data_IF_660710378601
#
_entry.id   IF_660710378601
#
_cell.length_a   1.000
_cell.length_b   1.000
_cell.length_c   1.000
_cell.angle_alpha   90.00
_cell.angle_beta   90.00
_cell.angle_gamma   90.00
#
_symmetry.space_group_name_H-M   'P 1'
#
loop_
_entity.id
_entity.type
_entity.pdbx_description
1 polymer ?
#
# COMPACT_ATOMS: atom_id res chain seq x y z
N UNK A 1 13.65 26.72 3.83
CA UNK A 1 12.73 25.93 3.95
C UNK A 1 13.30 24.74 3.41
N UNK A 2 12.80 23.35 4.09
CA UNK A 2 13.43 21.81 3.29
C UNK A 2 12.29 21.53 2.35
N UNK A 3 12.30 20.36 1.39
CA UNK A 3 11.68 19.76 0.67
C UNK A 3 11.67 17.93 1.78
N UNK A 4 10.24 17.86 1.48
CA UNK A 4 10.24 16.54 1.81
C UNK A 4 8.92 15.51 1.01
N UNK A 5 9.38 14.39 0.84
CA UNK A 5 8.50 13.39 0.07
C UNK A 5 7.61 12.45 1.06
N UNK A 6 6.19 12.80 0.73
CA UNK A 6 5.22 11.81 1.29
C UNK A 6 5.00 10.75 0.36
N UNK A 7 5.40 9.80 1.14
CA UNK A 7 5.25 8.47 0.67
C UNK A 7 3.86 7.18 1.56
N UNK A 8 3.54 6.73 0.18
CA UNK A 8 2.52 5.88 1.05
C UNK A 8 2.60 4.27 0.74
N UNK A 9 2.65 3.47 1.45
CA UNK A 9 2.19 1.73 1.34
C UNK A 9 0.83 1.18 1.24
N UNK A 10 0.28 1.22 0.15
CA UNK A 10 -0.77 0.82 -0.03
C UNK A 10 -0.83 -0.48 -0.76
N UNK A 11 -2.06 -1.66 -0.29
CA UNK A 11 -2.34 -2.58 -0.63
C UNK A 11 -3.23 -3.06 -1.14
N UNK A 12 -3.19 -4.19 -2.23
CA UNK A 12 -4.60 -4.94 -2.80
C UNK A 12 -4.49 -6.04 -2.55
N UNK A 13 -5.00 -7.29 -2.30
CA UNK A 13 -4.89 -8.39 -1.83
C UNK A 13 -3.39 -8.63 -0.88
N UNK A 14 -2.51 -9.35 -1.60
CA UNK A 14 -0.89 -9.84 -1.36
C UNK A 14 -0.06 -8.83 -1.86
N UNK A 15 -0.33 -7.97 -2.44
CA UNK A 15 0.63 -7.11 -3.55
C UNK A 15 0.25 -5.89 -2.66
N UNK A 16 1.18 -5.30 -2.00
CA UNK A 16 1.89 -3.93 -1.28
C UNK A 16 2.25 -2.98 -2.60
N UNK A 17 2.14 -1.76 -2.77
CA UNK A 17 2.89 -0.50 -3.64
C UNK A 17 3.04 0.44 -2.90
N UNK A 18 3.96 0.64 -2.20
CA UNK A 18 5.07 2.09 -1.49
C UNK A 18 5.24 2.96 -3.21
N UNK A 19 4.34 4.04 -2.93
CA UNK A 19 4.44 5.02 -3.90
C UNK A 19 4.58 6.73 -3.31
N UNK A 20 5.57 7.39 -4.04
CA UNK A 20 5.46 8.72 -3.79
C UNK A 20 3.97 9.14 -4.19
N UNK A 21 3.12 9.94 -3.02
CA UNK A 21 1.87 10.84 -3.52
C UNK A 21 2.42 12.45 -3.73
N UNK A 22 3.09 12.67 -2.57
CA UNK A 22 3.42 14.26 -2.48
C UNK A 22 4.77 15.04 -1.96
N UNK A 23 5.06 15.74 -2.97
CA UNK A 23 6.17 16.75 -2.47
C UNK A 23 5.83 17.99 -1.21
N UNK A 24 6.49 18.44 -0.44
CA UNK A 24 6.13 19.15 0.51
C UNK A 24 7.20 19.99 1.04
N UNK A 25 7.15 21.42 0.63
CA UNK A 25 7.98 22.20 0.86
C UNK A 25 7.58 23.36 2.19
N UNK A 26 8.39 22.92 3.25
CA UNK A 26 7.66 23.66 4.70
C UNK A 26 8.70 23.17 5.81
N UNK A 27 7.92 22.83 7.07
CA UNK A 27 8.90 22.50 8.23
C UNK A 27 8.23 20.80 8.05
N UNK A 28 8.93 19.88 9.03
CA UNK A 28 8.68 18.90 9.18
C UNK A 28 7.27 18.38 9.79
N UNK A 29 6.76 19.54 10.89
CA UNK A 29 5.52 19.28 11.39
C UNK A 29 4.21 19.63 10.54
N UNK A 30 4.42 20.43 9.50
CA UNK A 30 3.81 21.33 8.53
C UNK A 30 3.45 19.92 7.40
N UNK A 31 4.38 19.13 7.24
CA UNK A 31 4.70 17.86 6.18
C UNK A 31 3.91 16.72 7.07
N UNK A 32 3.82 16.30 8.26
CA UNK A 32 3.38 15.53 9.31
C UNK A 32 2.03 15.95 9.15
N UNK A 33 1.24 17.04 9.77
CA UNK A 33 0.02 17.46 9.59
C UNK A 33 -0.91 17.15 7.98
N UNK A 34 -0.27 17.49 7.15
CA UNK A 34 -0.63 17.06 5.73
C UNK A 34 -0.73 15.55 5.50
N UNK A 35 0.31 14.62 5.81
CA UNK A 35 0.30 13.47 5.83
C UNK A 35 -0.88 13.11 6.12
N UNK A 36 -0.84 13.37 7.74
CA UNK A 36 -2.34 12.56 8.40
C UNK A 36 -3.66 13.02 8.21
N UNK A 37 -3.49 13.96 7.56
CA UNK A 37 -5.06 14.62 7.16
C UNK A 37 -5.43 14.59 6.06
N UNK A 38 -4.41 13.79 4.73
CA UNK A 38 -4.80 13.67 3.86
C UNK A 38 -5.94 12.80 3.01
N UNK A 39 -7.03 13.31 2.09
CA UNK A 39 -7.91 12.61 1.51
C UNK A 39 -7.27 11.55 0.32
N UNK A 40 -6.58 10.98 0.69
CA UNK A 40 -5.92 9.68 -0.62
C UNK A 40 -6.51 8.75 -1.24
N UNK A 41 -6.78 8.34 -3.06
CA UNK A 41 -6.89 7.26 -3.15
C UNK A 41 -6.18 6.70 -4.68
N UNK A 42 -5.62 5.44 -4.62
CA UNK A 42 -4.70 5.10 -4.93
C UNK A 42 -5.72 4.08 -6.12
N UNK A 43 -5.71 4.41 -7.23
CA UNK A 43 -6.44 3.64 -8.33
C UNK A 43 -5.53 2.90 -9.24
N UNK A 44 -5.33 1.80 -9.61
CA UNK A 44 -4.46 1.02 -10.22
C UNK A 44 -5.57 1.08 -11.66
N UNK A 45 -4.72 1.84 -12.79
CA UNK A 45 -5.45 1.22 -13.92
C UNK A 45 -4.48 0.52 -14.85
N UNK A 46 -4.94 -0.05 -15.92
CA UNK A 46 -3.84 -0.82 -17.38
C UNK A 46 -2.69 -0.65 -17.58
N UNK A 47 -2.27 0.70 -17.28
CA UNK A 47 -0.91 1.16 -17.88
C UNK A 47 0.08 2.23 -17.03
N UNK A 48 -1.44 2.35 -15.57
CA UNK A 48 -0.74 4.05 -14.84
C UNK A 48 -1.41 3.75 -13.37
N UNK A 49 -1.11 4.54 -12.93
CA UNK A 49 -1.58 4.84 -11.35
C UNK A 49 -2.31 5.75 -11.29
N UNK A 50 -3.58 6.19 -10.58
CA UNK A 50 -3.65 7.10 -10.90
C UNK A 50 -3.89 7.72 -9.02
N UNK A 51 -3.62 8.51 -8.62
CA UNK A 51 -3.43 8.83 -7.43
C UNK A 51 -4.44 10.13 -7.15
N UNK A 52 -5.77 10.21 -6.41
CA UNK A 52 -6.55 11.18 -5.90
C UNK A 52 -6.00 11.79 -4.61
N UNK A 53 -5.45 13.21 -4.53
CA UNK A 53 -5.19 13.50 -3.36
C UNK A 53 -5.93 15.49 -3.21
N UNK A 54 -6.83 14.80 -1.99
CA UNK A 54 -7.59 15.95 -1.57
C UNK A 54 -8.58 16.55 -2.89
N UNK A 55 -9.03 15.91 -3.71
CA UNK A 55 -10.05 16.14 -4.67
C UNK A 55 -8.83 16.27 -6.13
N UNK A 56 -7.53 16.66 -5.74
CA UNK A 56 -6.84 16.27 -7.19
C UNK A 56 -6.32 15.55 -7.79
N UNK A 57 -6.41 15.07 -8.82
CA UNK A 57 -5.78 13.74 -9.22
C UNK A 57 -4.26 14.25 -10.23
N UNK A 58 -3.67 13.11 -9.79
CA UNK A 58 -2.60 12.87 -11.10
C UNK A 58 -1.96 11.69 -11.40
N UNK A 59 -1.30 11.57 -12.36
CA UNK A 59 -1.17 10.62 -12.56
C UNK A 59 0.33 10.00 -12.69
N UNK A 60 0.74 8.68 -12.33
CA UNK A 60 2.08 7.68 -12.41
C UNK A 60 2.18 7.18 -13.17
N UNK A 61 3.01 7.31 -14.36
CA UNK A 61 3.32 6.65 -15.54
C UNK A 61 4.04 5.35 -14.72
N UNK A 62 4.43 4.21 -15.95
CA UNK A 62 5.48 3.19 -15.74
C UNK A 62 6.90 3.70 -15.82
N UNK A 63 7.16 5.03 -16.59
CA UNK A 63 8.70 5.53 -16.65
C UNK A 63 8.94 5.99 -15.30
N UNK A 64 7.95 6.41 -14.30
CA UNK A 64 8.28 7.05 -12.96
C UNK A 64 8.40 5.97 -11.94
N UNK A 65 10.01 5.26 -12.44
CA UNK A 65 10.22 3.79 -11.51
C UNK A 65 10.98 4.16 -10.27
N UNK A 66 11.20 5.45 -10.37
CA UNK A 66 11.99 6.00 -8.83
C UNK A 66 11.16 6.38 -8.26
N UNK A 67 9.51 6.51 -8.35
CA UNK A 67 8.31 7.12 -7.68
C UNK A 67 7.85 6.06 -6.78
N UNK A 68 8.24 4.47 -7.56
CA UNK A 68 7.15 3.66 -6.91
C UNK A 68 8.14 2.26 -6.65
N UNK A 69 7.47 1.45 -5.85
CA UNK A 69 7.65 0.15 -4.98
C UNK A 69 6.82 -0.70 -5.10
N UNK A 70 6.93 -1.87 -5.80
CA UNK A 70 6.00 -2.98 -5.96
C UNK A 70 6.34 -3.84 -4.93
N UNK A 71 5.74 -4.50 -4.15
CA UNK A 71 6.66 -5.57 -2.58
C UNK A 71 5.69 -6.52 -2.86
N UNK A 72 5.75 -8.12 -2.41
CA UNK A 72 4.31 -9.04 -2.34
C UNK A 72 5.44 -9.40 -0.74
N UNK A 73 4.37 -10.05 0.15
CA UNK A 73 4.24 -11.03 1.08
C UNK A 73 4.35 -12.13 0.63
N UNK A 74 6.25 -12.92 1.12
CA UNK A 74 6.15 -13.94 1.03
C UNK A 74 6.36 -15.11 2.47
N UNK A 75 5.65 -14.52 3.06
CA UNK A 75 5.17 -15.55 4.43
C UNK A 75 4.21 -16.31 3.68
N UNK A 76 4.18 -17.53 4.12
CA UNK A 76 3.50 -18.78 3.76
C UNK A 76 1.91 -18.58 5.22
N UNK A 77 1.32 -17.25 5.11
CA UNK A 77 0.26 -17.55 6.31
C UNK A 77 -0.70 -18.45 5.72
N UNK A 78 -1.16 -19.77 6.63
CA UNK A 78 -2.32 -19.82 6.29
C UNK A 78 -3.51 -19.27 7.06
N UNK A 79 -4.65 -18.50 6.14
CA UNK A 79 -5.83 -17.75 6.71
C UNK A 79 -6.40 -19.05 7.85
N UNK A 80 -6.82 -18.51 8.92
CA UNK A 80 -7.56 -18.58 9.73
C UNK A 80 -9.26 -18.64 9.24
N UNK A 81 -10.04 -19.46 9.11
CA UNK A 81 -11.58 -19.39 8.55
C UNK A 81 -12.12 -18.47 9.50
N UNK A 82 -12.83 -17.20 9.12
CA UNK A 82 -13.71 -16.60 9.90
C UNK A 82 -14.26 -17.47 10.82
N UNK A 83 -15.40 -18.86 10.10
CA UNK A 83 -16.32 -19.12 11.18
C UNK A 83 -15.22 -19.95 11.92
N UNK A 84 -14.14 -20.31 11.96
CA UNK A 84 -13.25 -20.97 13.58
C UNK A 84 -13.04 -19.74 13.97
N UNK A 85 -12.90 -18.53 13.48
CA UNK A 85 -12.29 -17.61 14.58
C UNK A 85 -13.75 -16.90 15.65
N UNK A 86 -14.96 -17.37 14.92
CA UNK A 86 -16.08 -17.04 15.32
C UNK A 86 -16.84 -17.48 17.09
N UNK A 87 -15.78 -19.08 17.04
CA UNK A 87 -16.07 -20.12 17.74
C UNK A 87 -15.09 -19.84 18.43
N UNK A 88 -14.14 -18.53 18.50
CA UNK A 88 -13.13 -18.66 19.29
C UNK A 88 -13.68 -17.92 20.85
N UNK A 89 -12.86 -18.11 21.93
CA UNK A 89 -12.86 -17.56 23.33
C UNK A 89 -12.51 -15.89 22.88
N UNK A 90 -12.37 -15.16 23.68
CA UNK A 90 -11.76 -13.92 23.72
C UNK A 90 -10.04 -14.47 24.16
N UNK A 91 -9.93 -15.18 25.19
CA UNK A 91 -8.15 -15.32 25.57
C UNK A 91 -7.90 -16.39 24.02
N UNK A 92 -8.05 -16.65 23.81
CA UNK A 92 -7.74 -17.66 22.05
C UNK A 92 -7.46 -16.06 21.19
N UNK A 93 -8.85 -15.44 21.01
CA UNK A 93 -8.30 -14.52 19.77
C UNK A 93 -6.86 -13.63 20.38
N UNK A 94 -7.03 -13.13 22.00
CA UNK A 94 -6.00 -12.65 22.28
C UNK A 94 -4.67 -13.35 21.84
N UNK A 95 -4.52 -14.42 22.22
CA UNK A 95 -3.07 -15.37 22.16
C UNK A 95 -3.10 -15.48 20.33
N UNK A 96 -3.86 -15.11 19.65
CA UNK A 96 -3.59 -14.93 17.98
C UNK A 96 -3.51 -13.90 17.66
N UNK A 97 -3.91 -12.76 18.36
CA UNK A 97 -2.83 -11.46 17.98
C UNK A 97 -1.23 -11.55 18.22
N UNK A 98 -1.14 -12.07 19.38
CA UNK A 98 0.42 -12.87 19.66
C UNK A 98 1.20 -13.44 19.12
N UNK A 99 0.42 -14.43 18.02
CA UNK A 99 1.21 -15.62 17.57
C UNK A 99 2.00 -14.68 16.18
N UNK A 100 3.62 -15.18 16.29
CA UNK A 100 4.42 -14.42 15.62
C UNK A 100 4.36 -15.48 13.48
N UNK A 101 3.09 -16.20 14.08
CA UNK A 101 3.30 -16.98 12.84
C UNK A 101 2.52 -16.32 12.01
N UNK A 102 1.51 -15.34 12.36
CA UNK A 102 0.72 -14.28 11.95
C UNK A 102 1.10 -13.29 11.86
N UNK A 103 2.71 -13.15 12.69
CA UNK A 103 2.83 -11.38 12.76
C UNK A 103 3.98 -11.29 11.50
N UNK A 104 3.18 -10.26 10.61
CA UNK A 104 4.49 -9.72 9.35
C UNK A 104 5.47 -9.00 9.61
N UNK A 105 7.06 -9.34 9.52
CA UNK A 105 7.63 -8.20 9.41
C UNK A 105 8.74 -8.51 7.87
N UNK A 106 9.61 -6.51 7.96
CA UNK A 106 9.67 -6.49 6.84
C UNK A 106 10.61 -7.40 6.39
N UNK A 107 11.41 -8.75 6.75
CA UNK A 107 11.72 -9.82 5.89
C UNK A 107 11.00 -10.55 5.28
N UNK A 108 9.66 -10.63 5.75
CA UNK A 108 8.60 -11.43 4.91
C UNK A 108 8.31 -10.67 3.75
N UNK A 109 8.38 -9.32 3.31
CA UNK A 109 8.09 -8.46 2.50
C UNK A 109 9.05 -8.71 1.18
N UNK A 110 8.97 -8.95 -0.20
CA UNK A 110 9.68 -9.21 -1.09
C UNK A 110 9.59 -8.03 -2.51
N UNK A 111 10.55 -6.86 -2.32
CA UNK A 111 10.70 -5.81 -3.25
C UNK A 111 10.61 -6.94 -4.66
N UNK A 112 9.52 -6.63 -6.03
CA UNK A 112 9.44 -6.96 -7.34
C UNK A 112 9.56 -5.96 -8.36
N UNK A 113 10.26 -6.16 -9.28
CA UNK A 113 10.57 -5.42 -10.55
C UNK A 113 9.14 -5.53 -11.18
N UNK A 114 8.00 -5.28 -10.79
CA UNK A 114 6.83 -4.99 -11.67
C UNK A 114 6.19 -3.70 -11.84
N UNK A 115 5.43 -3.88 -13.38
CA UNK A 115 5.41 -2.59 -13.67
C UNK A 115 3.47 -2.19 -13.25
N UNK A 116 2.66 -1.59 -13.48
CA UNK A 116 1.66 -1.06 -13.62
C UNK A 116 0.71 -2.09 -14.30
N UNK A 117 1.09 -2.18 -15.65
CA UNK A 117 0.80 -3.15 -16.96
C UNK A 117 0.59 -4.51 -16.50
N UNK A 118 2.07 -5.15 -15.50
CA UNK A 118 2.16 -6.44 -15.57
C UNK A 118 1.51 -6.87 -13.62
N UNK A 119 1.17 -6.00 -13.03
CA UNK A 119 0.40 -6.27 -12.05
C UNK A 119 -1.20 -5.61 -12.07
N UNK A 120 -1.66 -5.41 -13.59
CA UNK A 120 -3.23 -4.84 -13.38
C UNK A 120 -3.30 -6.25 -14.35
N UNK A 121 -2.43 -7.02 -15.25
CA UNK A 121 -2.51 -8.27 -15.87
C UNK A 121 -2.83 -9.33 -15.00
N UNK A 122 -1.99 -9.37 -13.83
CA UNK A 122 -2.37 -10.37 -12.92
C UNK A 122 -3.35 -10.20 -11.97
N UNK A 123 -3.90 -9.27 -11.92
CA UNK A 123 -5.08 -8.41 -10.59
C UNK A 123 -6.49 -8.95 -11.83
N UNK A 124 -6.58 -8.90 -12.60
CA UNK A 124 -7.56 -8.74 -13.73
C UNK A 124 -7.18 -10.59 -13.68
N UNK A 125 -6.84 -11.26 -13.72
CA UNK A 125 -6.79 -12.69 -13.74
C UNK A 125 -7.61 -13.24 -12.82
N UNK A 126 -7.01 -12.92 -11.74
CA UNK A 126 -8.13 -13.17 -10.16
C UNK A 126 -9.41 -12.23 -10.27
N UNK A 127 -9.79 -11.09 -11.30
CA UNK A 127 -10.95 -10.35 -11.18
C UNK A 127 -11.17 -9.54 -12.60
N UNK A 128 -11.45 -10.95 -13.26
CA UNK A 128 -11.48 -10.26 -14.83
C UNK A 128 -12.59 -9.31 -14.87
N UNK A 129 -13.83 -8.80 -14.23
CA UNK A 129 -14.84 -7.68 -14.24
C UNK A 129 -14.14 -6.45 -13.66
N UNK A 130 -13.16 -6.77 -13.05
CA UNK A 130 -12.76 -5.44 -12.20
C UNK A 130 -12.16 -4.48 -13.69
N UNK A 131 -12.50 -3.74 -13.28
CA UNK A 131 -11.70 -1.95 -14.08
C UNK A 131 -10.63 -1.63 -14.16
N UNK A 132 -10.46 -1.04 -12.67
CA UNK A 132 -9.24 0.04 -11.75
C UNK A 132 -9.91 -1.02 -10.34
N UNK A 133 -8.30 -1.05 -9.92
CA UNK A 133 -8.43 -1.39 -8.70
C UNK A 133 -7.56 -0.17 -7.80
N UNK A 134 -8.92 -0.36 -6.63
CA UNK A 134 -8.53 0.45 -5.70
C UNK A 134 -7.77 -0.09 -4.78
N UNK A 135 -6.44 0.54 -4.09
CA UNK A 135 -5.32 0.00 -3.00
C UNK A 135 -5.67 0.42 -1.99
N UNK A 136 -6.37 0.11 -0.91
CA UNK A 136 -6.34 0.39 0.15
C UNK A 136 -5.25 0.74 1.29
N UNK A 137 -5.16 2.23 1.91
CA UNK A 137 -3.95 2.51 2.77
C UNK A 137 -3.46 1.51 3.66
N UNK A 138 -2.21 1.45 3.97
CA UNK A 138 -1.38 0.45 5.29
C UNK A 138 -0.74 1.49 5.94
N UNK A 139 0.17 2.49 5.74
CA UNK A 139 1.07 3.32 6.46
C UNK A 139 1.50 4.10 5.54
N UNK A 140 1.72 5.52 6.16
CA UNK A 140 2.54 6.43 5.62
C UNK A 140 4.22 6.61 5.93
N UNK A 141 5.13 7.36 5.07
CA UNK A 141 6.39 7.78 5.25
C UNK A 141 6.42 8.92 4.91
N UNK A 142 7.49 9.88 5.72
CA UNK A 142 7.65 11.49 5.62
C UNK A 142 9.48 11.37 5.69
N UNK A 143 9.86 11.43 4.47
CA UNK A 143 11.33 11.70 3.69
C UNK A 143 11.44 12.73 3.20
N UNK A 144 13.03 13.23 3.94
CA UNK A 144 13.65 14.78 3.31
C UNK A 144 14.14 14.22 2.07
N UNK A 145 13.65 15.13 0.90
CA UNK A 145 13.55 14.91 -0.55
C UNK A 145 14.74 15.25 -0.45
N UNK A 146 15.80 14.80 -1.08
CA UNK A 146 16.93 14.65 -2.08
C UNK A 146 17.18 16.18 -2.66
#
# INVERSE_FOLDING_TARGET
MKKYTIKETVYFENIDLNVEVARFKGTKQKAFDFAQNMDLKVLLHENHLEILLNGQSYTIQNSDRERYQFRICTKDIKPIPLSDIEKMTDSEKAALLQNEAYQLKEEDFKDVNWNFTEVYRLLKEMRPNTKVFNFDSLAYSIDLAS
#
